data_IF_946630969227
#
_entry.id   IF_946630969227
#
_cell.length_a   1.000
_cell.length_b   1.000
_cell.length_c   1.000
_cell.angle_alpha   90.00
_cell.angle_beta   90.00
_cell.angle_gamma   90.00
#
_symmetry.space_group_name_H-M   'P 1'
#
loop_
_entity.id
_entity.type
_entity.pdbx_description
1 polymer ?
#
# COMPACT_ATOMS: atom_id res chain seq x y z
N UNK A 1 -53.00 -87.23 34.11
CA UNK A 1 -52.18 -86.04 34.15
C UNK A 1 -52.51 -85.15 32.68
N UNK A 2 -52.93 -83.74 33.05
CA UNK A 2 -53.31 -83.01 31.92
C UNK A 2 -51.88 -82.04 31.80
N UNK A 3 -50.84 -82.39 30.61
CA UNK A 3 -49.55 -81.80 30.09
C UNK A 3 -50.36 -79.96 29.86
N UNK A 4 -49.78 -79.09 30.94
CA UNK A 4 -49.86 -77.68 30.50
C UNK A 4 -49.06 -77.33 29.43
N UNK A 5 -49.90 -76.46 28.47
CA UNK A 5 -49.38 -75.80 26.92
C UNK A 5 -48.31 -74.69 27.19
N UNK A 6 -47.45 -74.86 26.81
CA UNK A 6 -46.28 -73.82 27.02
C UNK A 6 -46.56 -72.41 26.21
N UNK A 7 -47.21 -71.30 26.78
CA UNK A 7 -47.90 -69.75 26.37
C UNK A 7 -46.36 -69.54 25.49
N UNK A 8 -46.62 -69.51 24.35
CA UNK A 8 -45.51 -68.99 23.19
C UNK A 8 -45.39 -67.00 23.23
N UNK A 9 -44.42 -66.75 23.88
CA UNK A 9 -44.16 -65.16 23.76
C UNK A 9 -45.14 -64.02 22.94
N UNK A 10 -46.32 -63.93 22.83
CA UNK A 10 -45.97 -62.91 21.83
C UNK A 10 -45.41 -62.15 21.55
N UNK A 11 -45.24 -62.20 20.21
CA UNK A 11 -44.20 -61.17 19.45
C UNK A 11 -45.11 -59.70 19.33
N UNK A 12 -44.44 -58.97 20.03
CA UNK A 12 -45.53 -57.59 19.70
C UNK A 12 -44.61 -56.69 18.40
N UNK A 13 -45.52 -56.59 17.49
CA UNK A 13 -44.99 -55.75 15.88
C UNK A 13 -45.18 -54.62 16.54
N UNK A 14 -44.12 -53.80 16.00
CA UNK A 14 -44.01 -52.10 16.05
C UNK A 14 -45.77 -51.63 15.99
N UNK A 15 -45.96 -50.48 15.90
CA UNK A 15 -47.82 -49.98 15.48
C UNK A 15 -46.90 -48.85 14.20
N UNK A 16 -48.31 -48.61 13.88
CA UNK A 16 -47.60 -47.45 12.50
C UNK A 16 -47.36 -46.24 13.35
N UNK A 17 -48.16 -45.80 14.23
CA UNK A 17 -47.46 -44.31 14.58
C UNK A 17 -46.66 -44.51 15.31
N UNK A 18 -46.07 -45.76 15.83
CA UNK A 18 -44.35 -45.47 16.10
C UNK A 18 -43.26 -45.44 15.25
N UNK A 19 -43.68 -46.15 14.19
CA UNK A 19 -42.62 -45.93 13.19
C UNK A 19 -43.20 -44.54 12.12
N UNK A 20 -44.28 -43.94 12.10
CA UNK A 20 -43.82 -42.75 11.49
C UNK A 20 -43.51 -41.85 13.08
N UNK A 21 -43.59 -41.84 13.95
CA UNK A 21 -42.98 -40.65 14.88
C UNK A 21 -41.02 -41.13 14.70
N UNK A 22 -40.77 -42.22 14.27
CA UNK A 22 -39.65 -42.81 14.31
C UNK A 22 -39.26 -41.96 13.48
N UNK A 23 -39.82 -42.50 11.92
CA UNK A 23 -39.27 -41.75 11.02
C UNK A 23 -39.20 -40.11 10.95
N UNK A 24 -40.07 -39.44 11.99
CA UNK A 24 -40.59 -37.91 11.78
C UNK A 24 -39.46 -37.69 12.83
N UNK A 25 -38.92 -38.39 13.83
CA UNK A 25 -37.71 -37.96 14.65
C UNK A 25 -36.07 -38.05 13.81
N UNK A 26 -36.40 -39.04 13.27
CA UNK A 26 -34.94 -39.25 12.33
C UNK A 26 -34.78 -38.03 11.43
N UNK A 27 -35.77 -37.87 11.24
CA UNK A 27 -35.45 -36.44 9.58
C UNK A 27 -35.42 -35.07 10.28
N UNK A 28 -35.83 -34.90 11.63
CA UNK A 28 -35.05 -33.75 12.64
C UNK A 28 -34.23 -34.03 13.05
N UNK A 29 -33.47 -35.10 13.43
CA UNK A 29 -32.07 -35.11 13.57
C UNK A 29 -31.66 -35.05 12.73
N UNK A 30 -31.56 -35.44 11.56
CA UNK A 30 -30.52 -35.44 10.50
C UNK A 30 -30.57 -33.88 9.87
N UNK A 31 -31.75 -33.38 9.82
CA UNK A 31 -31.86 -31.88 9.61
C UNK A 31 -30.91 -31.24 10.24
N UNK A 32 -31.00 -31.71 11.70
CA UNK A 32 -30.32 -30.46 13.13
C UNK A 32 -28.89 -30.74 12.77
N UNK A 33 -28.34 -32.29 12.53
CA UNK A 33 -26.81 -32.41 12.41
C UNK A 33 -26.25 -31.66 11.16
N UNK A 34 -27.57 -31.80 9.85
CA UNK A 34 -26.46 -31.00 8.90
C UNK A 34 -26.60 -29.67 8.70
N UNK A 35 -27.20 -28.67 9.40
CA UNK A 35 -26.98 -27.54 10.00
C UNK A 35 -26.27 -27.64 11.02
N UNK A 36 -26.09 -28.51 12.04
CA UNK A 36 -24.95 -27.64 12.98
C UNK A 36 -23.05 -27.85 11.50
N UNK A 37 -23.55 -29.38 10.87
CA UNK A 37 -22.25 -29.14 10.02
C UNK A 37 -21.82 -28.23 9.20
N UNK A 38 -23.30 -27.63 8.39
CA UNK A 38 -23.20 -26.76 7.29
C UNK A 38 -22.29 -25.41 8.24
N UNK A 39 -23.33 -25.08 9.51
CA UNK A 39 -22.32 -23.71 9.81
C UNK A 39 -21.09 -23.79 10.52
N UNK A 40 -21.05 -25.28 10.77
CA UNK A 40 -18.96 -25.46 10.86
C UNK A 40 -18.35 -25.24 9.55
N UNK A 41 -18.47 -25.69 8.55
CA UNK A 41 -18.02 -25.91 7.65
C UNK A 41 -17.95 -24.01 6.90
N UNK A 42 -19.08 -23.78 7.00
CA UNK A 42 -18.82 -22.09 6.83
C UNK A 42 -17.68 -21.54 7.91
N UNK A 43 -17.61 -21.89 9.49
CA UNK A 43 -17.17 -21.03 10.09
C UNK A 43 -15.28 -21.59 9.54
N UNK A 44 -15.42 -22.70 9.52
CA UNK A 44 -13.51 -23.30 8.80
C UNK A 44 -13.40 -22.41 7.99
N UNK A 45 -14.25 -22.23 6.35
CA UNK A 45 -13.91 -21.21 5.31
C UNK A 45 -13.59 -20.22 5.72
N UNK A 46 -14.33 -19.70 6.59
CA UNK A 46 -14.45 -18.31 6.82
C UNK A 46 -12.41 -17.74 7.93
N UNK A 47 -12.77 -18.81 8.71
CA UNK A 47 -11.31 -18.87 9.22
C UNK A 47 -9.92 -19.31 8.48
N UNK A 48 -9.90 -20.32 7.29
CA UNK A 48 -8.89 -20.18 6.34
C UNK A 48 -8.48 -19.14 5.32
N UNK A 49 -10.26 -18.26 5.02
CA UNK A 49 -10.06 -17.12 4.48
C UNK A 49 -9.64 -16.01 5.40
N UNK A 50 -9.62 -15.81 6.28
CA UNK A 50 -8.97 -14.88 7.38
C UNK A 50 -6.92 -15.29 7.78
N UNK A 51 -6.98 -16.53 7.70
CA UNK A 51 -5.39 -16.91 7.94
C UNK A 51 -4.74 -16.79 6.57
N UNK A 52 -5.59 -16.90 5.39
CA UNK A 52 -4.51 -16.44 3.46
C UNK A 52 -4.91 -15.17 3.79
N UNK A 53 -5.18 -14.43 4.39
CA UNK A 53 -5.18 -12.47 3.76
C UNK A 53 -4.38 -12.31 5.05
N UNK A 54 -4.68 -12.72 6.05
CA UNK A 54 -3.48 -12.47 7.51
C UNK A 54 -1.65 -12.78 6.93
N UNK A 55 -1.58 -14.21 6.09
CA UNK A 55 -0.11 -14.42 5.61
C UNK A 55 0.47 -13.51 4.52
N UNK A 56 -0.65 -13.18 3.41
CA UNK A 56 -0.54 -12.13 2.42
C UNK A 56 -0.05 -10.61 2.83
N UNK A 57 -0.71 -10.04 3.99
CA UNK A 57 -0.56 -8.66 4.43
C UNK A 57 0.85 -8.74 5.35
N UNK A 58 0.67 -10.43 6.46
CA UNK A 58 1.93 -10.55 6.98
C UNK A 58 3.21 -10.51 5.90
N UNK A 59 3.17 -10.94 4.69
CA UNK A 59 4.64 -10.97 3.82
C UNK A 59 5.20 -9.50 3.43
N UNK A 60 4.00 -8.65 3.44
CA UNK A 60 4.25 -7.16 2.79
C UNK A 60 4.81 -6.35 4.23
N UNK A 61 3.68 -6.24 5.19
CA UNK A 61 4.39 -5.56 6.49
C UNK A 61 5.50 -5.83 6.75
N UNK A 62 5.86 -7.46 7.06
CA UNK A 62 7.48 -7.71 7.27
C UNK A 62 8.06 -7.34 6.41
N UNK A 63 8.21 -7.40 4.93
CA UNK A 63 9.15 -6.91 4.05
C UNK A 63 9.36 -5.38 4.09
N UNK A 64 8.20 -4.45 4.14
CA UNK A 64 8.09 -3.02 4.65
C UNK A 64 8.86 -2.51 5.55
N UNK A 65 8.17 -3.54 6.93
CA UNK A 65 9.06 -3.02 8.41
C UNK A 65 10.50 -2.94 8.53
N UNK A 66 10.82 -4.28 7.77
CA UNK A 66 12.50 -4.46 7.25
C UNK A 66 13.06 -3.42 6.82
N UNK A 67 12.64 -2.90 5.59
CA UNK A 67 13.03 -1.64 4.63
C UNK A 67 13.11 -0.74 5.45
N UNK A 68 11.83 -0.22 6.39
CA UNK A 68 11.70 1.21 6.87
C UNK A 68 12.68 1.33 8.22
N UNK A 69 13.08 0.03 8.99
CA UNK A 69 13.60 0.21 10.06
C UNK A 69 15.54 0.42 9.57
N UNK A 70 16.02 -0.24 8.65
CA UNK A 70 17.10 -0.20 7.61
C UNK A 70 17.13 1.13 6.58
N UNK A 71 15.92 1.55 6.23
CA UNK A 71 16.05 3.50 5.45
C UNK A 71 16.97 4.09 5.83
N UNK A 72 17.40 4.59 4.97
CA UNK A 72 19.24 5.58 4.90
C UNK A 72 18.05 7.19 4.59
N UNK A 73 18.45 7.36 5.46
CA UNK A 73 17.95 9.08 5.36
C UNK A 73 18.91 9.85 5.65
N UNK A 74 19.73 10.68 4.97
CA UNK A 74 20.97 11.74 5.36
C UNK A 74 20.86 13.07 5.79
N UNK A 75 21.36 13.89 6.79
CA UNK A 75 21.41 15.06 7.01
C UNK A 75 22.20 16.15 5.80
N UNK A 76 22.12 15.36 4.45
CA UNK A 76 23.35 16.13 3.73
C UNK A 76 22.62 17.24 2.32
N UNK A 77 20.85 17.29 3.08
CA UNK A 77 20.40 17.93 1.89
C UNK A 77 19.53 17.29 0.87
N UNK A 78 19.77 16.00 0.52
CA UNK A 78 18.99 15.06 -0.42
C UNK A 78 17.94 14.87 -0.36
N UNK A 79 17.44 14.16 -1.46
CA UNK A 79 15.91 13.32 -1.39
C UNK A 79 16.65 12.00 -0.91
N UNK A 80 16.46 11.47 -0.77
CA UNK A 80 16.39 9.70 -0.37
C UNK A 80 15.35 9.16 -0.17
N UNK A 81 13.90 9.56 0.13
CA UNK A 81 13.19 8.41 0.09
C UNK A 81 12.25 9.78 -1.25
N UNK A 82 10.95 9.25 -2.12
CA UNK A 82 9.87 9.31 -2.88
C UNK A 82 8.60 8.67 -2.89
N UNK A 83 7.82 9.35 -2.48
CA UNK A 83 6.24 8.40 -3.18
C UNK A 83 5.74 9.31 -4.23
N UNK A 84 4.90 8.68 -5.18
CA UNK A 84 4.66 9.26 -6.24
C UNK A 84 2.94 8.06 -6.67
N UNK A 85 2.32 8.90 -6.29
CA UNK A 85 0.88 8.86 -7.01
C UNK A 85 0.47 8.94 -8.12
N UNK A 86 -0.03 6.94 -8.73
CA UNK A 86 0.08 6.95 -9.91
C UNK A 86 -1.34 8.01 -10.90
N UNK A 87 -1.30 8.35 -11.83
CA UNK A 87 -1.63 9.26 -12.95
C UNK A 87 -1.67 10.62 -11.97
N UNK A 88 -0.29 10.97 -11.00
CA UNK A 88 -0.64 12.38 -10.83
C UNK A 88 -0.20 13.00 -11.63
N UNK A 89 0.18 13.33 -13.02
CA UNK A 89 0.64 14.54 -13.87
C UNK A 89 0.38 16.04 -13.49
N UNK A 90 -1.31 15.74 -13.21
CA UNK A 90 -1.91 16.94 -13.22
C UNK A 90 -1.69 17.54 -11.72
N UNK A 91 -1.60 16.70 -10.93
CA UNK A 91 -1.53 17.13 -9.38
C UNK A 91 -0.32 17.58 -8.43
N UNK A 92 0.82 17.46 -9.59
CA UNK A 92 1.86 17.71 -8.75
C UNK A 92 3.27 16.89 -8.73
N UNK A 93 3.07 15.50 -9.23
CA UNK A 93 3.54 14.45 -9.35
C UNK A 93 4.13 14.76 -10.33
N UNK A 94 5.54 13.55 -10.95
CA UNK A 94 6.39 13.47 -11.80
C UNK A 94 5.68 13.50 -13.83
N UNK A 95 6.10 14.28 -14.28
CA UNK A 95 5.97 13.80 -16.14
C UNK A 95 6.06 12.45 -15.85
N UNK A 96 4.87 11.94 -16.71
CA UNK A 96 4.91 10.59 -17.02
C UNK A 96 4.86 9.11 -15.78
N UNK A 97 4.31 9.96 -14.75
CA UNK A 97 3.49 9.31 -13.84
C UNK A 97 3.04 7.88 -14.24
N UNK A 98 3.12 6.60 -13.94
CA UNK A 98 2.46 5.55 -13.87
C UNK A 98 1.14 5.76 -14.12
N UNK A 99 0.44 5.51 -14.82
CA UNK A 99 -1.35 5.43 -14.73
C UNK A 99 -2.02 4.60 -14.05
N UNK A 100 -2.84 4.86 -13.56
CA UNK A 100 -3.89 4.14 -12.56
C UNK A 100 -3.54 2.88 -12.94
N UNK A 101 -3.57 1.47 -11.91
CA UNK A 101 -3.49 0.05 -11.75
C UNK A 101 -5.33 -0.19 -11.55
N UNK A 102 -5.71 -0.65 -12.80
CA UNK A 102 -7.02 -1.10 -12.81
C UNK A 102 -8.19 -0.11 -12.27
N UNK A 103 -9.02 -0.37 -11.30
CA UNK A 103 -10.02 0.70 -10.90
C UNK A 103 -9.35 0.85 -9.19
N UNK A 104 -7.89 0.90 -8.79
CA UNK A 104 -7.92 1.47 -7.43
C UNK A 104 -7.61 3.16 -7.55
N UNK A 105 -7.59 3.43 -6.23
CA UNK A 105 -7.72 4.73 -6.63
C UNK A 105 -6.21 5.10 -6.44
N UNK A 106 -6.00 6.31 -6.78
CA UNK A 106 -4.38 7.10 -6.80
C UNK A 106 -3.56 6.84 -5.33
N UNK A 107 -4.22 7.53 -3.97
CA UNK A 107 -4.14 7.18 -2.85
C UNK A 107 -3.82 5.96 -2.30
N UNK A 108 -4.60 4.60 -2.77
CA UNK A 108 -4.42 3.25 -2.40
C UNK A 108 -3.11 2.67 -3.25
N UNK A 109 -2.83 3.23 -4.12
CA UNK A 109 -1.64 2.70 -4.74
C UNK A 109 -0.28 3.36 -5.31
N UNK A 110 0.24 4.29 -4.07
CA UNK A 110 1.56 4.44 -4.00
C UNK A 110 2.65 4.00 -4.50
N UNK A 111 3.46 4.46 -4.90
CA UNK A 111 5.15 4.42 -5.43
C UNK A 111 5.71 4.49 -4.48
N UNK A 112 6.24 3.72 -3.52
CA UNK A 112 7.28 3.77 -2.60
C UNK A 112 8.83 3.61 -3.42
N UNK A 113 9.20 4.63 -3.07
CA UNK A 113 11.08 4.70 -3.67
C UNK A 113 12.23 5.28 -2.23
N UNK A 114 12.89 4.12 -1.67
CA UNK A 114 13.68 4.35 -0.89
C UNK A 114 15.18 4.34 -0.86
N UNK A 115 15.69 4.07 -0.59
CA UNK A 115 17.75 3.42 -0.20
C UNK A 115 17.16 3.23 1.51
N UNK A 116 17.64 1.30 1.58
CA UNK A 116 17.25 0.38 2.95
C UNK A 116 18.70 -0.27 2.72
N UNK A 117 18.94 -0.98 3.95
CA UNK A 117 20.06 -2.49 3.91
C UNK A 117 19.14 -3.59 4.26
N UNK A 118 17.95 -3.72 3.48
CA UNK A 118 17.59 -4.95 3.49
C UNK A 118 18.46 -6.32 4.05
N UNK A 119 17.88 -7.07 5.13
CA UNK A 119 18.02 -8.15 5.41
C UNK A 119 18.78 -9.48 4.39
N UNK A 120 17.15 -9.21 3.24
CA UNK A 120 17.50 -10.23 2.45
C UNK A 120 17.70 -9.85 1.11
N UNK A 121 18.58 -8.87 0.80
CA UNK A 121 19.49 -8.21 0.10
C UNK A 121 19.89 -9.27 -0.86
N UNK A 122 20.58 -9.26 -1.99
CA UNK A 122 21.07 -9.98 -2.99
C UNK A 122 22.72 -9.83 -2.33
N UNK A 123 23.43 -10.77 -1.28
CA UNK A 123 24.75 -10.83 -1.25
C UNK A 123 25.88 -11.09 -2.51
N UNK A 124 24.97 -12.15 -3.20
CA UNK A 124 26.33 -12.48 -4.27
C UNK A 124 25.82 -12.34 -5.65
N UNK A 125 26.35 -12.12 -6.71
CA UNK A 125 26.53 -12.39 -7.72
C UNK A 125 26.77 -13.67 -8.36
N UNK A 126 26.03 -14.40 -9.21
CA UNK A 126 26.64 -15.42 -10.16
C UNK A 126 27.94 -14.98 -11.11
N UNK A 127 28.64 -15.51 -11.21
CA UNK A 127 29.87 -15.09 -12.28
C UNK A 127 29.90 -16.08 -13.88
N UNK A 128 29.41 -15.75 -14.52
CA UNK A 128 28.74 -16.12 -15.84
C UNK A 128 30.07 -16.51 -16.19
N UNK A 129 31.53 -16.92 -16.03
CA UNK A 129 32.54 -17.24 -16.78
C UNK A 129 32.34 -19.56 -16.77
N UNK A 130 31.74 -19.69 -15.92
CA UNK A 130 31.29 -20.86 -16.09
C UNK A 130 30.56 -21.07 -15.04
N UNK A 131 29.23 -22.27 -14.60
CA UNK A 131 28.22 -22.85 -13.53
C UNK A 131 29.40 -23.67 -12.60
N UNK A 132 30.73 -23.48 -12.47
CA UNK A 132 31.90 -23.91 -11.40
C UNK A 132 32.06 -22.93 -10.99
N UNK A 133 31.91 -21.41 -11.37
CA UNK A 133 32.66 -20.22 -10.99
C UNK A 133 32.13 -19.92 -9.60
N UNK A 134 33.12 -19.53 -8.87
CA UNK A 134 32.81 -19.11 -7.48
C UNK A 134 32.02 -17.81 -7.21
N UNK A 135 30.66 -17.60 -6.46
CA UNK A 135 30.35 -16.71 -6.41
C UNK A 135 30.99 -15.47 -5.75
N UNK A 136 30.83 -14.09 -6.31
CA UNK A 136 31.35 -13.23 -6.41
C UNK A 136 30.61 -12.61 -5.03
N UNK A 137 31.07 -11.75 -3.94
CA UNK A 137 30.47 -11.02 -2.66
C UNK A 137 29.77 -9.59 -3.38
N UNK A 138 28.84 -9.40 -3.17
CA UNK A 138 28.50 -7.90 -3.82
C UNK A 138 29.23 -6.95 -2.52
N UNK A 139 29.62 -6.11 -2.92
CA UNK A 139 29.84 -5.01 -2.31
C UNK A 139 29.23 -3.56 -1.33
N UNK A 140 29.11 -3.58 -0.07
CA UNK A 140 28.21 -2.80 0.55
C UNK A 140 27.15 -2.87 0.73
N UNK A 141 25.89 -2.23 1.67
CA UNK A 141 24.94 -2.66 1.84
C UNK A 141 23.57 -2.04 1.92
N UNK A 142 24.19 -0.82 1.43
CA UNK A 142 22.25 0.07 0.80
C UNK A 142 22.11 -0.39 -0.79
N UNK A 143 20.52 -0.98 -0.83
CA UNK A 143 20.14 -0.96 -1.81
C UNK A 143 18.86 -0.20 -2.35
N UNK A 144 18.95 0.27 -3.39
CA UNK A 144 17.47 0.86 -4.16
C UNK A 144 16.12 0.06 -3.60
N UNK A 145 15.25 0.24 -3.09
CA UNK A 145 14.02 -0.35 -3.23
C UNK A 145 13.04 0.62 -3.44
N UNK A 146 12.34 -0.20 -4.29
CA UNK A 146 10.64 0.39 -4.49
C UNK A 146 9.29 -0.67 -4.18
N UNK A 147 7.95 -0.19 -4.06
CA UNK A 147 7.22 -0.64 -3.86
C UNK A 147 6.07 -0.14 -4.91
N UNK A 148 5.32 -1.16 -5.02
CA UNK A 148 3.88 -0.46 -5.95
C UNK A 148 3.11 -1.62 -6.34
N UNK A 149 1.89 -1.57 -6.42
CA UNK A 149 0.41 -2.67 -6.79
C UNK A 149 0.57 -2.64 -7.95
N UNK A 150 0.52 -3.91 -9.15
CA UNK A 150 0.49 -3.67 -10.29
C UNK A 150 -0.53 -5.43 -10.09
N UNK A 151 -0.97 -5.10 -11.59
CA UNK A 151 -2.49 -6.24 -11.82
C UNK A 151 -1.80 -7.18 -13.24
N UNK A 152 -1.55 -8.78 -13.23
CA UNK A 152 -0.75 -9.56 -13.90
C UNK A 152 -1.62 -10.67 -13.58
N UNK A 153 -0.74 -11.71 -14.23
CA UNK A 153 -1.28 -13.22 -14.31
C UNK A 153 0.17 -13.92 -13.37
N UNK A 154 0.21 -14.80 -12.74
CA UNK A 154 1.15 -14.73 -11.89
C UNK A 154 1.98 -16.44 -12.76
N UNK A 155 1.43 -16.52 -13.94
CA UNK A 155 1.99 -17.67 -15.13
C UNK A 155 1.63 -16.77 -16.62
N UNK A 156 1.60 -15.41 -16.76
CA UNK A 156 1.77 -14.83 -18.26
C UNK A 156 2.26 -13.57 -17.68
N UNK A 157 2.80 -13.02 -18.97
CA UNK A 157 3.19 -11.64 -18.93
C UNK A 157 2.95 -10.75 -20.25
N UNK A 158 1.59 -10.05 -20.12
CA UNK A 158 0.60 -9.30 -18.65
C UNK A 158 -0.38 -10.64 -18.40
N UNK A 159 -0.60 -11.48 -19.46
CA UNK A 159 -1.97 -12.63 -19.27
C UNK A 159 -2.95 -11.76 -19.37
N UNK A 160 -3.88 -12.94 -19.47
CA UNK A 160 -5.51 -12.85 -19.86
C UNK A 160 -6.05 -11.74 -19.03
N UNK A 161 -7.09 -10.95 -18.77
CA UNK A 161 -7.61 -10.15 -17.91
C UNK A 161 -8.15 -11.19 -16.94
N UNK A 162 -8.73 -12.18 -17.11
CA UNK A 162 -8.61 -13.70 -16.34
C UNK A 162 -8.21 -13.90 -15.21
N UNK A 163 -7.03 -13.70 -15.44
CA UNK A 163 -5.73 -14.31 -14.80
C UNK A 163 -5.56 -13.29 -13.95
N UNK A 164 -5.40 -11.86 -14.28
CA UNK A 164 -4.67 -11.08 -13.79
C UNK A 164 -5.05 -10.35 -11.88
N UNK A 165 -4.22 -10.93 -11.41
CA UNK A 165 -4.72 -10.67 -9.77
C UNK A 165 -3.59 -9.09 -8.66
N UNK A 166 -4.47 -8.51 -8.60
CA UNK A 166 -3.74 -7.56 -7.88
C UNK A 166 -2.68 -7.58 -7.05
N UNK A 167 -2.10 -7.34 -6.95
CA UNK A 167 -0.70 -7.94 -6.37
C UNK A 167 0.42 -6.46 -5.78
N UNK A 168 1.33 -6.85 -4.72
CA UNK A 168 2.41 -5.94 -4.16
C UNK A 168 3.41 -6.58 -4.66
N UNK A 169 4.78 -6.00 -5.18
CA UNK A 169 5.84 -5.96 -6.15
C UNK A 169 7.06 -5.12 -5.20
N UNK A 170 7.90 -5.95 -4.48
CA UNK A 170 8.97 -5.46 -4.22
C UNK A 170 10.07 -5.28 -4.79
N UNK A 171 10.55 -4.15 -5.48
CA UNK A 171 11.81 -4.35 -5.91
C UNK A 171 13.10 -3.78 -5.16
N UNK A 172 14.34 -4.66 -5.42
CA UNK A 172 15.39 -4.55 -4.70
C UNK A 172 16.68 -4.72 -5.40
N UNK A 173 17.30 -3.27 -5.76
CA UNK A 173 18.56 -3.45 -6.69
C UNK A 173 19.67 -4.11 -5.36
N UNK A 174 20.73 -4.76 -6.22
CA UNK A 174 21.67 -4.95 -5.39
C UNK A 174 22.70 -3.77 -5.37
N UNK A 175 23.75 -3.62 -4.22
CA UNK A 175 24.46 -2.95 -3.51
C UNK A 175 25.03 -1.95 -3.72
N UNK A 176 25.86 -2.91 -5.73
CA UNK A 176 26.73 -2.44 -5.94
C UNK A 176 26.20 -1.92 -7.32
N UNK A 177 25.36 -2.33 -8.09
CA UNK A 177 24.68 -1.10 -8.83
C UNK A 177 23.74 0.09 -8.43
N UNK A 178 23.42 -0.16 -6.86
CA UNK A 178 22.68 0.84 -6.10
C UNK A 178 23.55 1.95 -6.24
N UNK A 179 25.30 1.77 -5.95
CA UNK A 179 26.14 2.41 -5.84
C UNK A 179 26.61 2.99 -6.93
N UNK A 180 26.84 2.30 -8.15
CA UNK A 180 27.18 2.71 -9.19
C UNK A 180 26.65 3.23 -10.06
N UNK A 181 24.47 3.15 -10.23
CA UNK A 181 23.87 3.63 -10.69
C UNK A 181 22.96 4.40 -10.25
N UNK A 182 22.59 4.79 -8.93
CA UNK A 182 21.32 4.91 -7.95
C UNK A 182 22.02 6.10 -7.67
N UNK A 183 23.32 6.07 -6.46
CA UNK A 183 23.53 7.21 -5.33
C UNK A 183 24.21 7.94 -6.34
N UNK A 184 24.74 8.07 -7.34
CA UNK A 184 25.08 8.98 -8.45
C UNK A 184 24.85 9.96 -8.77
N UNK A 185 22.91 9.65 -9.29
CA UNK A 185 21.82 10.63 -9.25
C UNK A 185 21.33 11.13 -8.16
N UNK A 186 21.30 10.88 -7.02
CA UNK A 186 20.83 11.64 -5.65
C UNK A 186 22.18 12.52 -5.53
N UNK A 187 22.77 11.88 -4.99
CA UNK A 187 24.68 12.92 -4.60
C UNK A 187 25.02 14.24 -5.78
N UNK A 188 24.44 13.83 -7.44
CA UNK A 188 24.18 15.15 -7.98
C UNK A 188 23.45 15.83 -7.77
N UNK A 189 22.22 15.78 -7.08
CA UNK A 189 20.95 16.86 -6.72
C UNK A 189 21.80 17.84 -6.23
N UNK A 190 21.40 18.83 -6.41
CA UNK A 190 21.66 20.78 -5.87
C UNK A 190 20.23 21.28 -5.62
N UNK A 191 20.22 22.34 -5.12
CA UNK A 191 19.37 23.40 -4.82
C UNK A 191 18.39 23.61 -6.08
N UNK A 192 19.38 23.79 -7.05
CA UNK A 192 18.67 24.01 -8.39
C UNK A 192 18.36 23.28 -9.39
N UNK A 193 18.75 21.80 -9.37
CA UNK A 193 18.51 20.63 -9.98
C UNK A 193 18.11 19.47 -8.95
N UNK A 194 17.24 19.62 -8.17
CA UNK A 194 17.12 18.72 -7.37
C UNK A 194 16.87 17.01 -8.21
N UNK A 195 17.51 16.42 -7.88
CA UNK A 195 17.62 15.01 -8.10
C UNK A 195 16.93 13.86 -7.04
N UNK A 196 16.07 13.01 -7.35
CA UNK A 196 15.49 12.20 -6.57
C UNK A 196 15.10 10.48 -6.98
N UNK A 197 14.67 9.85 -6.04
CA UNK A 197 14.86 8.48 -6.24
C UNK A 197 14.03 8.25 -7.65
N UNK A 198 12.88 8.78 -7.93
CA UNK A 198 12.05 8.80 -9.01
C UNK A 198 13.04 9.25 -10.45
N UNK A 199 14.05 10.27 -10.51
CA UNK A 199 14.78 10.24 -11.69
C UNK A 199 16.14 8.82 -11.74
N UNK A 200 15.86 8.03 -10.91
CA UNK A 200 16.67 6.85 -10.76
C UNK A 200 15.69 6.04 -11.47
N UNK A 201 14.46 5.97 -10.42
CA UNK A 201 13.58 4.53 -11.61
C UNK A 201 12.92 4.63 -13.02
N UNK A 202 12.64 6.10 -13.16
CA UNK A 202 12.10 6.50 -14.38
C UNK A 202 12.63 6.67 -15.64
N UNK A 203 14.65 7.12 -15.16
CA UNK A 203 14.90 7.26 -16.58
C UNK A 203 16.15 6.06 -16.43
N UNK A 204 16.46 5.32 -15.87
CA UNK A 204 16.99 4.50 -16.07
C UNK A 204 16.53 3.30 -16.15
N UNK A 205 17.40 2.19 -17.34
CA UNK A 205 16.98 1.61 -17.64
C UNK A 205 18.32 0.07 -16.83
N UNK A 206 17.53 -1.00 -16.19
CA UNK A 206 17.90 -2.22 -15.83
C UNK A 206 19.53 -2.94 -16.68
N UNK A 207 20.60 -2.46 -16.16
CA UNK A 207 21.73 -3.15 -16.80
C UNK A 207 21.31 -4.72 -16.71
N UNK A 208 22.15 -5.77 -17.31
CA UNK A 208 21.49 -7.37 -17.10
C UNK A 208 21.73 -7.13 -15.75
N UNK A 209 20.91 -7.65 -15.03
CA UNK A 209 20.22 -8.17 -13.34
C UNK A 209 19.94 -9.95 -13.32
N UNK A 210 20.86 -10.31 -12.50
CA UNK A 210 20.74 -11.50 -12.45
C UNK A 210 20.53 -11.89 -11.10
N UNK A 211 19.28 -12.08 -10.94
CA UNK A 211 19.22 -12.84 -9.90
C UNK A 211 17.97 -13.91 -9.94
N UNK A 212 18.29 -15.04 -10.24
CA UNK A 212 17.92 -16.59 -10.48
C UNK A 212 17.67 -16.80 -11.98
N UNK A 213 18.66 -17.14 -12.66
CA UNK A 213 18.39 -17.79 -14.04
C UNK A 213 17.20 -18.83 -13.61
N UNK A 214 16.12 -18.57 -13.98
CA UNK A 214 15.57 -19.64 -14.28
C UNK A 214 15.31 -19.42 -16.39
N UNK A 215 15.94 -20.90 -16.79
CA UNK A 215 15.90 -20.75 -18.43
C UNK A 215 16.61 -19.86 -18.93
N UNK A 216 17.96 -19.69 -18.88
CA UNK A 216 18.76 -18.53 -19.41
C UNK A 216 18.24 -17.15 -20.22
N UNK A 217 16.69 -16.62 -19.92
CA UNK A 217 15.66 -16.01 -20.47
C UNK A 217 16.21 -14.58 -19.63
N UNK A 218 16.98 -13.46 -20.30
CA UNK A 218 17.88 -12.83 -20.52
C UNK A 218 16.53 -11.58 -20.40
N UNK A 219 15.97 -11.09 -19.72
CA UNK A 219 14.50 -10.28 -20.21
C UNK A 219 15.48 -8.77 -20.81
N UNK A 220 16.10 -8.65 -21.29
CA UNK A 220 16.90 -7.24 -22.42
C UNK A 220 15.51 -6.94 -23.01
N UNK A 221 14.95 -5.92 -22.01
CA UNK A 221 13.88 -4.72 -22.74
C UNK A 221 14.70 -3.84 -22.72
N UNK A 222 15.74 -3.61 -23.99
CA UNK A 222 16.52 -2.93 -24.61
C UNK A 222 15.80 -1.38 -24.22
N UNK A 223 15.92 -0.62 -23.57
CA UNK A 223 15.38 0.89 -23.47
C UNK A 223 14.25 0.71 -22.62
N UNK A 224 13.50 0.22 -22.06
CA UNK A 224 12.69 0.55 -20.81
C UNK A 224 12.96 1.15 -19.44
N UNK A 225 12.41 1.84 -18.82
CA UNK A 225 13.15 2.62 -17.39
C UNK A 225 12.35 1.47 -16.60
N UNK A 226 13.13 1.41 -15.82
CA UNK A 226 12.55 0.35 -14.24
C UNK A 226 11.32 0.72 -14.06
N UNK A 227 10.55 2.01 -14.21
CA UNK A 227 9.13 1.97 -13.69
C UNK A 227 9.20 2.78 -14.74
N UNK A 228 8.03 1.92 -15.76
CA UNK A 228 7.45 2.76 -17.14
C UNK A 228 6.26 3.56 -16.91
N UNK A 229 5.87 4.91 -17.34
CA UNK A 229 4.92 5.22 -17.23
C UNK A 229 3.86 4.71 -18.58
N UNK A 230 3.73 3.66 -19.11
CA UNK A 230 2.84 3.06 -20.17
C UNK A 230 3.26 1.92 -20.20
N UNK A 231 1.91 1.00 -19.22
CA UNK A 231 1.98 -0.56 -18.70
C UNK A 231 1.02 -0.52 -20.29
N UNK A 232 0.95 -0.06 -21.43
CA UNK A 232 0.32 -1.21 -22.16
C UNK A 232 0.27 -2.63 -22.72
N UNK A 233 -0.75 -3.07 -22.85
CA UNK A 233 -0.69 -4.84 -22.86
C UNK A 233 0.41 -5.02 -24.43
N UNK A 234 0.64 -4.19 -24.95
CA UNK A 234 1.84 -4.38 -26.12
C UNK A 234 3.03 -4.28 -25.83
N UNK A 235 3.60 -2.82 -24.85
CA UNK A 235 4.77 -2.40 -24.38
C UNK A 235 5.42 -3.17 -23.36
N UNK A 236 6.78 -3.33 -23.44
CA UNK A 236 7.39 -4.16 -22.28
C UNK A 236 7.35 -3.82 -21.07
N UNK A 237 6.63 -4.80 -20.17
CA UNK A 237 5.95 -4.20 -18.73
C UNK A 237 7.65 -3.76 -17.81
N UNK A 238 7.12 -3.02 -17.20
CA UNK A 238 8.34 -2.29 -16.33
C UNK A 238 9.12 -3.52 -15.39
N UNK A 239 10.44 -3.93 -15.35
CA UNK A 239 11.21 -4.81 -14.40
C UNK A 239 10.58 -4.68 -13.03
N UNK A 240 10.10 -3.61 -12.65
CA UNK A 240 9.55 -3.35 -10.95
C UNK A 240 8.20 -4.02 -11.00
N UNK A 241 7.83 -4.83 -12.01
CA UNK A 241 5.79 -5.60 -11.84
C UNK A 241 6.50 -7.13 -12.23
N UNK A 242 7.46 -7.52 -12.16
CA UNK A 242 8.20 -8.72 -12.33
C UNK A 242 8.04 -10.07 -11.78
N UNK A 243 7.83 -11.09 -12.16
CA UNK A 243 7.09 -12.21 -10.87
C UNK A 243 8.41 -12.22 -10.42
N UNK A 244 9.63 -11.93 -10.47
CA UNK A 244 10.58 -12.43 -8.84
C UNK A 244 10.42 -11.14 -8.18
N UNK A 245 9.79 -9.96 -8.49
CA UNK A 245 9.69 -9.02 -7.11
C UNK A 245 8.30 -9.08 -6.70
N UNK A 246 7.23 -9.76 -7.12
CA UNK A 246 6.08 -10.46 -6.28
C UNK A 246 6.09 -10.93 -5.03
N UNK A 247 5.32 -10.31 -4.25
CA UNK A 247 5.63 -10.15 -2.94
C UNK A 247 4.43 -10.55 -2.17
N UNK A 248 3.25 -10.27 -2.56
CA UNK A 248 1.80 -10.76 -2.08
C UNK A 248 0.77 -10.36 -2.99
N UNK A 249 -0.28 -11.53 -2.77
CA UNK A 249 -1.50 -11.67 -3.71
C UNK A 249 -2.53 -11.06 -3.22
N UNK A 250 -3.59 -10.40 -3.97
CA UNK A 250 -4.87 -10.22 -3.98
C UNK A 250 -5.02 -8.71 -2.69
N UNK A 251 -3.80 -8.11 -2.74
CA UNK A 251 -3.65 -6.42 -2.59
C UNK A 251 -4.20 -5.88 -2.99
N UNK A 252 -5.34 -4.97 -2.88
CA UNK A 252 -6.25 -3.71 -3.47
C UNK A 252 -6.22 -3.07 -2.84
N UNK A 253 -5.12 -2.80 -1.64
CA UNK A 253 -4.91 -1.21 -1.37
C UNK A 253 -3.23 -1.11 -0.33
N UNK A 254 -2.81 -0.24 -0.32
CA UNK A 254 -1.69 -0.26 0.10
C UNK A 254 -1.29 1.41 0.59
N UNK A 255 -2.20 1.81 1.64
CA UNK A 255 -1.75 3.24 2.23
C UNK A 255 -0.98 3.50 3.00
N UNK A 256 0.26 4.17 3.00
CA UNK A 256 0.91 5.23 3.55
C UNK A 256 0.57 6.14 4.14
N UNK A 257 0.81 6.67 5.62
CA UNK A 257 1.04 7.81 6.16
C UNK A 257 2.32 7.56 7.13
N UNK A 258 2.23 9.08 6.77
CA UNK A 258 4.35 9.42 7.36
C UNK A 258 3.44 10.18 8.66
N UNK A 259 4.81 9.91 9.80
CA UNK A 259 4.19 10.22 11.25
C UNK A 259 5.56 11.18 11.22
N UNK A 260 5.74 12.48 11.15
CA UNK A 260 6.94 13.37 11.05
C UNK A 260 6.94 14.38 12.61
N UNK A 261 7.39 14.59 12.72
CA UNK A 261 7.98 16.21 14.03
C UNK A 261 8.55 17.22 13.14
N UNK A 262 7.83 18.44 13.41
CA UNK A 262 8.36 19.57 13.00
C UNK A 262 9.53 20.18 13.57
N UNK A 263 10.60 20.90 13.49
CA UNK A 263 11.80 22.03 14.13
C UNK A 263 11.31 23.30 14.18
N UNK A 264 10.16 23.68 13.88
CA UNK A 264 9.14 24.88 14.27
C UNK A 264 8.82 24.88 15.63
N UNK A 265 8.65 26.26 16.49
CA UNK A 265 8.33 26.48 17.81
C UNK A 265 6.58 26.52 17.77
N UNK A 266 6.56 26.34 18.25
CA UNK A 266 4.92 26.25 18.79
C UNK A 266 4.74 27.60 18.74
N UNK A 267 5.38 28.58 19.35
CA UNK A 267 5.01 30.12 19.28
C UNK A 267 6.13 30.84 19.28
N UNK A 268 5.98 31.84 19.28
CA UNK A 268 7.33 33.23 19.18
C UNK A 268 7.01 34.60 19.83
N UNK A 269 8.37 34.60 21.33
CA UNK A 269 7.64 35.47 21.43
C UNK A 269 8.23 37.08 20.88
N UNK A 270 8.47 36.94 19.45
CA UNK A 270 9.36 38.00 19.05
C UNK A 270 8.15 38.61 18.13
N UNK A 271 7.64 39.81 18.05
CA UNK A 271 6.30 40.78 17.91
C UNK A 271 7.12 41.15 16.65
N UNK A 272 8.09 41.70 16.53
CA UNK A 272 9.15 42.97 15.38
C UNK A 272 9.57 41.67 14.40
N UNK A 273 10.05 42.48 13.01
CA UNK A 273 9.91 41.69 12.18
C UNK A 273 11.56 41.64 12.03
N UNK A 274 12.25 40.43 11.09
CA UNK A 274 11.56 39.28 10.81
C UNK A 274 11.31 38.84 12.02
N UNK A 275 9.53 38.05 11.94
CA UNK A 275 9.29 37.66 12.83
C UNK A 275 9.51 35.82 12.87
N UNK A 276 10.29 34.93 13.13
CA UNK A 276 9.96 33.87 13.26
C UNK A 276 8.89 32.48 12.68
N UNK A 277 9.25 31.77 12.06
CA UNK A 277 8.44 30.91 11.89
C UNK A 277 8.07 29.90 12.65
N UNK A 278 6.51 29.91 12.97
CA UNK A 278 5.49 29.25 13.94
C UNK A 278 5.37 28.07 13.34
N UNK A 279 4.97 27.02 14.06
CA UNK A 279 3.96 25.93 13.87
C UNK A 279 2.58 26.52 13.78
N UNK A 280 1.97 26.25 12.41
CA UNK A 280 0.97 26.38 12.08
C UNK A 280 -0.45 26.38 12.90
N UNK A 281 0.08 25.24 13.56
CA UNK A 281 -1.25 24.63 14.97
C UNK A 281 -0.55 24.72 16.06
N UNK A 282 -0.34 25.42 16.36
CA UNK A 282 0.74 25.76 17.68
C UNK A 282 0.59 24.53 18.33
N UNK A 283 1.20 23.65 17.87
CA UNK A 283 1.51 22.59 18.48
C UNK A 283 3.01 22.18 19.69
N UNK A 284 2.98 21.71 20.36
CA UNK A 284 4.34 21.55 21.10
C UNK A 284 5.47 20.96 19.93
N UNK A 285 6.66 21.10 20.43
CA UNK A 285 7.89 20.92 19.23
C UNK A 285 7.66 19.05 19.69
N UNK A 286 8.13 18.53 18.74
CA UNK A 286 8.15 17.15 18.64
C UNK A 286 6.67 16.34 18.65
N UNK A 287 5.99 16.71 18.71
CA UNK A 287 4.57 16.53 18.69
C UNK A 287 4.42 15.55 17.24
N UNK A 288 4.00 14.72 16.90
CA UNK A 288 3.86 13.44 15.59
C UNK A 288 2.92 14.18 14.89
N UNK A 289 2.95 14.56 13.68
CA UNK A 289 1.83 15.04 13.10
C UNK A 289 2.04 13.38 11.42
N UNK A 290 0.85 13.59 11.11
CA UNK A 290 0.35 12.46 9.87
C UNK A 290 0.41 13.64 8.52
N UNK A 291 1.08 12.78 7.96
CA UNK A 291 0.65 13.31 6.47
C UNK A 291 0.52 12.31 5.36
N UNK A 292 -0.55 12.44 4.86
CA UNK A 292 -1.29 10.99 4.09
C UNK A 292 -1.41 11.62 2.54
N UNK A 293 -1.48 10.97 1.85
CA UNK A 293 -1.86 11.06 0.02
C UNK A 293 -2.66 11.35 -0.02
N UNK A 294 -3.60 11.86 -0.92
CA UNK A 294 -4.98 12.66 -1.30
C UNK A 294 -5.41 12.39 -2.41
N UNK A 295 -6.47 11.88 -3.12
CA UNK A 295 -6.95 11.56 -4.05
C UNK A 295 -8.16 13.46 -4.64
N UNK A 296 -6.82 14.13 -5.33
CA UNK A 296 -7.58 15.74 -6.00
C UNK A 296 -9.07 15.68 -6.30
N UNK A 297 -9.33 14.29 -7.34
CA UNK A 297 -10.73 14.28 -8.27
C UNK A 297 -11.70 13.29 -7.28
N UNK A 298 -11.70 13.01 -5.53
CA UNK A 298 -12.45 12.82 -4.82
C UNK A 298 -13.87 13.92 -4.25
N UNK A 299 -14.70 13.48 -4.83
CA UNK A 299 -15.47 15.31 -4.41
C UNK A 299 -15.74 15.43 -2.88
N UNK A 300 -15.46 14.19 -2.09
CA UNK A 300 -15.50 13.88 -0.84
C UNK A 300 -14.38 14.24 0.02
N UNK A 301 -13.15 14.37 -0.59
CA UNK A 301 -11.69 15.03 -0.17
C UNK A 301 -11.88 16.17 -0.47
N UNK A 302 -11.79 16.98 -1.28
CA UNK A 302 -11.50 18.28 -1.85
C UNK A 302 -12.43 19.22 -3.06
N UNK A 303 -13.42 18.72 -3.28
CA UNK A 303 -14.17 19.38 -4.61
C UNK A 303 -14.83 20.68 -3.72
N UNK A 304 -15.33 21.08 -3.02
CA UNK A 304 -16.51 22.18 -2.51
C UNK A 304 -16.81 22.79 -1.69
N UNK A 305 -15.81 22.46 -0.30
CA UNK A 305 -16.79 23.13 1.10
C UNK A 305 -15.29 24.20 1.37
N UNK A 306 -14.17 24.01 0.89
CA UNK A 306 -13.07 25.00 1.47
C UNK A 306 -12.74 26.34 1.37
N UNK A 307 -12.91 27.42 1.01
CA UNK A 307 -11.99 28.44 0.07
C UNK A 307 -10.64 28.59 0.77
N UNK A 308 -10.29 29.52 -0.30
CA UNK A 308 -8.37 29.52 0.06
C UNK A 308 -8.23 29.53 1.91
N UNK A 309 -7.44 28.55 2.33
CA UNK A 309 -6.72 29.17 3.29
C UNK A 309 -6.89 28.08 4.54
N UNK A 310 -7.82 27.19 4.53
CA UNK A 310 -7.42 26.35 5.21
C UNK A 310 -6.89 24.62 5.42
N UNK A 311 -5.33 24.56 5.72
CA UNK A 311 -5.03 23.04 5.75
C UNK A 311 -5.54 22.12 6.91
N UNK A 312 -5.89 21.06 6.71
CA UNK A 312 -5.67 19.86 7.74
C UNK A 312 -7.49 19.80 8.49
N UNK A 313 -8.40 19.30 7.82
CA UNK A 313 -9.60 19.41 7.76
C UNK A 313 -10.94 18.17 7.93
N UNK A 314 -10.08 16.96 7.92
CA UNK A 314 -11.42 16.32 7.62
C UNK A 314 -11.21 14.47 8.45
N UNK A 315 -9.67 14.38 9.12
CA UNK A 315 -9.23 13.56 9.85
C UNK A 315 -9.51 13.46 11.15
N UNK A 316 -9.59 14.47 11.55
CA UNK A 316 -9.92 15.18 13.20
C UNK A 316 -10.75 16.14 13.55
N UNK A 317 -11.95 16.40 12.57
CA UNK A 317 -13.19 17.20 13.62
C UNK A 317 -13.93 16.31 13.95
N UNK A 318 -13.65 15.75 14.88
CA UNK A 318 -15.01 15.61 16.16
C UNK A 318 -15.99 16.68 16.07
N UNK A 319 -17.16 16.50 15.28
CA UNK A 319 -18.28 17.51 15.23
C UNK A 319 -18.84 17.59 16.47
N UNK A 320 -19.52 18.57 16.68
CA UNK A 320 -20.59 19.01 17.56
C UNK A 320 -21.25 19.10 16.90
N UNK A 321 -22.13 17.70 16.37
CA UNK A 321 -23.34 17.87 15.33
C UNK A 321 -23.49 16.86 14.63
N UNK A 322 -24.56 15.77 14.36
CA UNK A 322 -24.44 14.67 14.02
C UNK A 322 -25.28 14.69 12.42
N UNK A 323 -25.06 13.57 11.69
CA UNK A 323 -25.69 13.30 10.91
C UNK A 323 -25.01 13.43 9.10
N UNK A 324 -23.52 12.52 9.46
CA UNK A 324 -23.25 11.48 7.93
C UNK A 324 -21.82 10.52 7.72
N UNK A 325 -21.81 9.83 9.06
CA UNK A 325 -20.70 8.56 9.15
C UNK A 325 -21.04 7.39 9.11
N UNK A 326 -21.59 7.26 7.86
CA UNK A 326 -21.53 5.64 7.14
C UNK A 326 -20.74 5.53 5.84
N UNK A 327 -20.06 6.31 5.50
CA UNK A 327 -19.25 6.01 4.00
C UNK A 327 -17.96 6.12 3.67
N UNK A 328 -17.38 5.69 4.81
CA UNK A 328 -16.01 6.28 5.23
C UNK A 328 -15.31 4.76 5.54
N UNK A 329 -14.52 3.96 5.60
CA UNK A 329 -13.78 3.04 6.33
C UNK A 329 -12.62 4.00 7.14
N UNK A 330 -13.02 3.73 8.43
CA UNK A 330 -11.73 4.61 9.42
C UNK A 330 -11.29 3.28 9.95
N UNK A 331 -9.66 3.78 9.80
CA UNK A 331 -8.67 2.80 10.48
C UNK A 331 -7.82 3.21 11.81
N UNK A 332 -7.75 3.76 12.04
CA UNK A 332 -7.09 3.87 14.06
C UNK A 332 -6.82 4.98 14.63
N UNK A 333 -7.49 5.80 15.68
CA UNK A 333 -6.73 6.62 16.21
C UNK A 333 -7.51 6.95 17.58
N UNK A 334 -6.86 6.33 18.83
CA UNK A 334 -7.71 6.75 20.13
C UNK A 334 -7.45 7.68 20.20
N UNK A 335 -8.90 8.50 20.43
CA UNK A 335 -8.95 10.08 21.48
C UNK A 335 -8.00 10.32 21.86
N UNK A 336 -8.23 12.15 20.61
CA UNK A 336 -7.27 13.18 21.10
C UNK A 336 -8.09 14.24 21.91
N UNK A 337 -7.36 14.96 22.81
CA UNK A 337 -8.02 16.05 23.35
C UNK A 337 -8.26 17.06 22.82
N UNK A 338 -9.19 18.22 23.46
CA UNK A 338 -9.68 18.94 22.20
C UNK A 338 -8.07 20.15 22.34
N UNK A 339 -8.41 21.17 21.53
CA UNK A 339 -7.47 22.00 21.40
C UNK A 339 -8.15 23.42 20.73
N UNK A 340 -8.10 24.89 21.06
CA UNK A 340 -8.61 25.52 20.26
C UNK A 340 -7.80 26.69 19.43
N UNK A 341 -8.15 26.82 18.18
CA UNK A 341 -7.34 27.51 17.10
C UNK A 341 -7.03 29.08 17.24
N UNK A 342 -6.23 29.42 16.82
CA UNK A 342 -5.46 30.92 16.86
C UNK A 342 -5.60 31.71 15.77
N UNK A 343 -6.85 32.79 15.28
CA UNK A 343 -6.23 33.75 13.84
C UNK A 343 -5.14 34.33 13.62
N UNK A 344 -4.95 34.26 11.86
CA UNK A 344 -3.99 35.03 11.75
C UNK A 344 -2.76 35.23 11.26
N UNK A 345 -2.27 33.61 10.88
CA UNK A 345 -1.27 33.32 10.46
C UNK A 345 -1.41 32.75 9.24
N UNK A 346 -1.22 32.88 7.76
CA UNK A 346 -1.25 32.24 6.56
C UNK A 346 -1.22 30.72 6.76
N UNK A 347 -1.99 29.46 7.03
CA UNK A 347 -1.43 28.25 7.55
C UNK A 347 -0.29 27.77 6.48
N UNK A 348 1.39 27.04 7.05
CA UNK A 348 2.14 26.01 6.04
C UNK A 348 1.09 25.18 4.77
N UNK A 349 1.12 25.49 3.66
CA UNK A 349 0.42 24.51 2.88
C UNK A 349 0.56 22.97 3.15
N UNK A 350 -0.91 22.93 3.61
CA UNK A 350 -1.18 20.94 3.60
C UNK A 350 -0.30 19.94 4.24
N UNK A 351 -0.50 19.18 4.79
CA UNK A 351 0.09 18.17 5.21
C UNK A 351 -0.34 17.07 4.79
N UNK A 352 -1.23 17.20 3.43
CA UNK A 352 -1.39 16.22 2.49
C UNK A 352 -0.49 16.05 1.18
N UNK A 353 -0.75 15.25 0.50
CA UNK A 353 -0.26 15.22 -0.81
C UNK A 353 -1.40 14.42 -2.03
N UNK A 354 -1.15 15.43 -2.88
CA UNK A 354 -2.09 14.53 -4.32
C UNK A 354 -1.23 14.44 -5.57
N UNK A 355 0.03 14.13 -5.69
CA UNK A 355 0.90 13.62 -6.94
C UNK A 355 2.42 13.22 -6.23
N UNK A 356 2.82 13.76 -5.32
CA UNK A 356 4.56 13.32 -4.87
C UNK A 356 4.69 13.52 -3.55
N UNK A 357 5.39 13.03 -2.59
CA UNK A 357 5.74 13.62 -1.26
C UNK A 357 7.46 13.07 -1.56
N UNK A 358 8.54 13.96 -1.48
CA UNK A 358 9.56 14.25 -1.41
C UNK A 358 10.16 14.20 -0.14
N UNK A 359 11.33 13.52 0.77
CA UNK A 359 11.64 13.26 2.33
C UNK A 359 13.11 13.73 1.95
N UNK A 360 13.21 14.19 2.63
CA UNK A 360 14.46 14.19 3.15
C UNK A 360 15.16 14.26 4.55
N UNK A 361 15.83 14.26 5.06
CA UNK A 361 15.97 14.21 6.88
C UNK A 361 15.69 15.05 7.97
N UNK A 362 15.66 16.71 7.14
CA UNK A 362 15.13 17.87 7.94
C UNK A 362 13.54 18.29 7.41
N UNK A 363 13.26 18.13 5.80
CA UNK A 363 12.33 18.50 5.63
C UNK A 363 11.56 18.31 4.53
N UNK A 364 10.47 17.85 3.92
CA UNK A 364 9.21 17.32 3.44
C UNK A 364 8.98 18.03 2.57
N UNK A 365 8.45 17.74 0.70
CA UNK A 365 7.96 18.40 -0.29
C UNK A 365 7.08 17.93 -0.66
N UNK A 366 5.65 18.10 0.13
CA UNK A 366 4.49 17.86 -0.91
C UNK A 366 4.21 18.67 -2.09
N UNK A 367 4.03 17.50 -3.04
CA UNK A 367 4.04 17.64 -4.70
C UNK A 367 5.38 18.42 -5.03
N UNK A 368 4.84 19.35 -6.11
CA UNK A 368 5.82 19.81 -7.38
C UNK A 368 7.00 20.99 -6.14
N UNK A 369 8.36 20.52 -6.85
CA UNK A 369 9.11 21.53 -5.97
C UNK A 369 8.89 23.19 -6.18
N UNK A 370 8.90 23.93 -5.55
CA UNK A 370 8.42 25.67 -5.95
C UNK A 370 9.73 25.87 -6.93
N UNK A 371 9.39 26.39 -7.75
CA UNK A 371 10.79 27.26 -8.76
C UNK A 371 11.07 28.39 -8.07
N UNK A 372 9.14 29.50 -7.33
CA UNK A 372 9.62 30.00 -6.45
C UNK A 372 10.25 30.14 -5.44
N UNK A 373 11.28 30.71 -5.55
CA UNK A 373 11.68 31.20 -4.39
C UNK A 373 11.49 31.73 -3.21
N UNK A 374 11.27 31.24 -2.24
CA UNK A 374 10.03 32.28 -0.92
C UNK A 374 9.50 33.50 -1.26
N UNK A 375 8.56 33.66 -1.34
CA UNK A 375 8.02 35.07 -1.75
C UNK A 375 8.59 36.11 -0.29
N UNK A 376 8.38 35.45 0.61
CA UNK A 376 9.07 36.36 1.63
C UNK A 376 9.35 35.54 2.98
N UNK A 377 10.62 35.75 3.75
CA UNK A 377 10.28 35.15 5.57
C UNK A 377 9.44 34.69 5.71
N UNK A 378 8.34 34.31 5.55
CA UNK A 378 7.48 33.93 6.61
C UNK A 378 6.92 32.65 5.47
N UNK A 379 7.25 32.47 4.84
CA UNK A 379 6.82 31.02 3.69
C UNK A 379 7.59 30.27 3.60
N UNK A 380 7.93 28.89 3.61
CA UNK A 380 8.79 27.82 3.37
C UNK A 380 8.14 27.77 2.27
N UNK A 381 8.34 26.77 1.05
CA UNK A 381 7.93 26.14 0.16
C UNK A 381 8.26 24.93 0.44
N UNK A 382 8.72 24.14 1.54
CA UNK A 382 8.40 22.89 2.25
C UNK A 382 7.85 22.53 3.35
N UNK A 383 7.77 21.66 3.98
CA UNK A 383 6.88 21.27 5.18
C UNK A 383 8.61 21.35 6.17
N UNK A 384 8.81 21.69 7.00
CA UNK A 384 10.10 21.95 8.06
C UNK A 384 9.67 20.46 8.88
N UNK A 385 9.95 19.75 8.21
CA UNK A 385 9.24 18.19 9.21
C UNK A 385 10.56 16.82 8.80
N UNK A 386 10.62 16.74 9.95
CA UNK A 386 11.69 15.46 9.78
C UNK A 386 10.73 13.73 10.66
N UNK A 387 10.90 13.17 9.12
CA UNK A 387 10.09 11.85 9.59
C UNK A 387 10.31 10.97 10.20
N UNK A 388 9.75 10.24 11.05
CA UNK A 388 9.48 9.64 12.49
C UNK A 388 9.20 8.23 12.46
N UNK A 389 8.29 8.10 12.04
CA UNK A 389 7.59 6.64 11.58
C UNK A 389 6.61 6.52 10.38
N UNK A 390 6.64 5.45 9.99
CA UNK A 390 5.42 4.75 8.79
C UNK A 390 4.43 4.38 9.43
N UNK A 391 3.25 4.69 8.81
CA UNK A 391 1.90 3.66 9.47
C UNK A 391 1.40 3.04 7.90
N UNK A 392 1.87 1.69 7.86
CA UNK A 392 1.47 1.15 6.40
C UNK A 392 0.28 0.20 6.48
N UNK A 393 -0.90 0.41 5.65
CA UNK A 393 -1.86 -0.32 5.62
C UNK A 393 -2.28 -1.07 4.70
N UNK A 394 -2.39 -2.69 4.29
CA UNK A 394 -2.96 -3.15 3.11
C UNK A 394 -4.58 -3.74 3.78
N UNK A 395 -4.64 -3.64 2.08
CA UNK A 395 -6.25 -4.53 2.41
C UNK A 395 -6.04 -5.40 0.96
N UNK A 396 -6.42 -6.74 1.77
CA UNK A 396 -6.79 -7.61 1.07
C UNK A 396 -7.65 -8.72 1.15
N UNK A 397 -8.04 -9.08 -0.67
CA UNK A 397 -9.18 -9.60 -0.79
C UNK A 397 -9.32 -10.80 -0.27
N UNK A 398 -10.33 -11.58 0.62
CA UNK A 398 -10.39 -12.99 0.86
C UNK A 398 -10.39 -14.22 -0.51
N UNK A 399 -10.46 -14.61 -0.44
CA UNK A 399 -10.06 -16.39 -1.52
C UNK A 399 -11.39 -16.09 -2.38
N UNK A 400 -12.87 -15.65 -1.92
CA UNK A 400 -13.85 -15.41 -2.19
C UNK A 400 -14.44 -14.23 -2.89
N UNK A 401 -13.59 -12.72 -2.38
CA UNK A 401 -13.83 -11.88 -3.01
C UNK A 401 -12.82 -11.92 -4.46
N UNK A 402 -11.49 -12.43 -4.15
CA UNK A 402 -10.59 -12.37 -5.36
C UNK A 402 -11.40 -13.43 -6.60
N UNK A 403 -12.11 -14.81 -5.99
CA UNK A 403 -12.95 -15.40 -7.23
C UNK A 403 -13.69 -14.14 -8.17
N UNK A 404 -14.92 -13.91 -7.04
CA UNK A 404 -15.54 -12.75 -7.64
C UNK A 404 -15.14 -11.73 -8.92
N UNK A 405 -14.04 -11.22 -8.06
CA UNK A 405 -13.43 -10.39 -8.82
C UNK A 405 -12.89 -10.82 -9.92
N UNK A 406 -12.35 -11.87 -9.97
CA UNK A 406 -11.40 -12.16 -11.27
C UNK A 406 -12.86 -12.87 -12.14
N UNK A 407 -13.87 -12.98 -12.01
CA UNK A 407 -14.84 -13.64 -12.47
C UNK A 407 -15.96 -12.45 -13.40
N UNK A 408 -15.76 -11.05 -12.37
CA UNK A 408 -16.09 -10.11 -13.39
C UNK A 408 -15.01 -9.26 -14.20
N UNK A 409 -13.55 -10.06 -14.14
CA UNK A 409 -12.61 -9.41 -15.09
C UNK A 409 -13.02 -10.31 -16.19
N UNK A 410 -13.71 -11.67 -15.91
CA UNK A 410 -13.75 -12.39 -16.71
C UNK A 410 -14.36 -12.81 -17.70
N UNK A 411 -15.81 -12.03 -17.80
CA UNK A 411 -16.90 -12.16 -17.98
C UNK A 411 -17.15 -11.29 -19.50
N UNK A 412 -15.80 -11.41 -20.16
CA UNK A 412 -14.08 -10.57 -20.65
C UNK A 412 -14.33 -9.83 -22.07
N UNK A 413 -14.63 -10.49 -22.93
CA UNK A 413 -14.63 -9.80 -24.28
C UNK A 413 -15.09 -8.54 -24.52
N UNK A 414 -14.59 -7.58 -24.27
CA UNK A 414 -14.89 -5.91 -24.71
C UNK A 414 -13.82 -5.96 -26.10
N UNK A 415 -14.40 -5.08 -27.38
CA UNK A 415 -13.75 -4.95 -28.47
C UNK A 415 -13.29 -3.34 -28.56
N UNK A 416 -13.74 -2.72 -27.75
CA UNK A 416 -13.28 -1.33 -27.27
C UNK A 416 -13.37 -1.04 -26.06
N UNK A 417 -12.34 -0.57 -25.20
CA UNK A 417 -12.07 -0.01 -24.67
C UNK A 417 -12.98 0.74 -23.25
N UNK A 418 -13.76 -0.26 -22.83
CA UNK A 418 -14.75 -0.23 -21.29
C UNK A 418 -14.61 -1.09 -20.82
N UNK A 419 -14.10 -0.86 -18.88
CA UNK A 419 -13.72 -1.50 -18.24
C UNK A 419 -15.26 -2.61 -17.58
N UNK A 420 -15.14 -3.75 -17.80
CA UNK A 420 -16.18 -4.64 -16.80
C UNK A 420 -16.43 -4.56 -15.61
N UNK A 421 -15.37 -4.68 -14.76
CA UNK A 421 -15.37 -4.22 -13.69
C UNK A 421 -15.68 -2.79 -13.34
N UNK A 422 -17.14 -2.57 -12.67
CA UNK A 422 -17.28 -1.15 -12.54
C UNK A 422 -16.77 -0.47 -11.22
N UNK A 423 -16.98 0.45 -10.90
CA UNK A 423 -15.80 1.19 -9.40
C UNK A 423 -16.94 0.59 -8.51
N UNK A 424 -18.17 0.38 -8.75
CA UNK A 424 -19.24 0.48 -7.78
C UNK A 424 -19.30 -1.18 -7.35
N UNK A 425 -19.16 -2.17 -8.38
CA UNK A 425 -18.94 -3.27 -7.79
C UNK A 425 -17.33 -3.65 -7.50
N UNK A 426 -16.39 -3.01 -8.17
CA UNK A 426 -15.14 -3.06 -7.00
C UNK A 426 -15.09 -2.49 -5.87
N UNK A 427 -15.44 -1.61 -5.93
CA UNK A 427 -16.01 -1.30 -4.08
C UNK A 427 -16.74 -1.83 -3.11
N UNK A 428 -17.62 -2.01 -3.65
CA UNK A 428 -18.55 -3.54 -3.36
C UNK A 428 -17.57 -4.58 -2.99
N UNK A 429 -16.97 -5.55 -3.68
CA UNK A 429 -16.15 -6.29 -3.21
C UNK A 429 -15.34 -6.27 -2.35
N UNK A 430 -14.64 -5.00 -2.53
CA UNK A 430 -13.27 -4.21 -1.24
C UNK A 430 -14.66 -4.52 -0.12
N UNK A 431 -15.39 -3.98 0.01
CA UNK A 431 -16.16 -3.64 1.59
C UNK A 431 -16.92 -5.26 1.98
N UNK A 432 -17.12 -5.70 0.76
CA UNK A 432 -17.59 -6.83 1.58
C UNK A 432 -16.64 -8.11 2.00
N UNK A 433 -15.35 -7.93 1.22
CA UNK A 433 -14.51 -8.98 1.81
C UNK A 433 -13.08 -8.46 1.60
N UNK A 434 -13.16 -7.15 1.74
CA UNK A 434 -11.55 -6.91 2.31
C UNK A 434 -11.29 -7.09 3.44
N UNK A 435 -9.70 -7.35 3.88
CA UNK A 435 -9.54 -7.34 5.19
C UNK A 435 -8.28 -6.42 5.11
N UNK A 436 -8.35 -5.13 6.12
CA UNK A 436 -7.31 -4.35 6.33
C UNK A 436 -6.61 -4.70 7.55
N UNK A 437 -5.01 -4.36 6.97
CA UNK A 437 -3.87 -4.52 8.41
C UNK A 437 -3.11 -3.51 8.02
N UNK A 438 -2.81 -3.71 9.38
CA UNK A 438 -2.08 -1.95 9.24
C UNK A 438 -0.83 -2.22 10.68
N UNK A 439 0.48 -1.42 10.35
CA UNK A 439 1.54 -1.50 10.94
C UNK A 439 2.02 0.08 11.18
N UNK A 440 2.80 0.25 12.32
CA UNK A 440 3.17 1.12 12.64
C UNK A 440 4.54 1.05 12.85
N UNK A 441 5.85 1.68 12.23
CA UNK A 441 6.95 1.39 11.80
C UNK A 441 7.88 2.72 12.09
N UNK A 442 8.74 2.34 13.54
CA UNK A 442 9.19 3.24 13.29
C UNK A 442 10.64 3.79 12.91
N UNK A 443 10.66 5.07 12.22
CA UNK A 443 12.06 4.62 11.52
C UNK A 443 13.62 5.51 12.42
N UNK A 444 14.85 4.17 12.32
CA UNK A 444 15.46 4.41 13.27
C UNK A 444 16.85 5.18 12.45
N UNK A 445 16.73 5.88 11.38
CA UNK A 445 17.45 6.70 10.31
C UNK A 445 17.79 7.99 10.94
N UNK A 446 16.72 8.45 11.21
CA UNK A 446 16.81 10.05 11.97
C UNK A 446 17.13 10.10 13.68
N UNK A 447 17.98 9.36 13.94
CA UNK A 447 18.93 9.55 15.38
C UNK A 447 18.46 11.04 15.39
N UNK A 448 17.61 11.33 16.58
CA UNK A 448 17.30 12.28 17.19
C UNK A 448 16.27 12.07 18.44
#
# INVERSE_FOLDING_TARGET
MSTAAARRPVRRGFTLIELMVSTALMVVIVLAVVSVAAETFKAYDRAVADLSTQSEARAVLDAMENDFQTAVIRPDGRCWMEVVLPGSSSTGGPANAPTLTGNLNPAEHPILMLFAAPQDRPRWRPDHTSASTARVALKGDVCAVAYRIGQRSPFSAPGTQTQQVYGVYRTIIDSERTFTDALPIILSSTAAVPKSPWDYWSTTTPGVRMYGDYNQQKYVTTGTPLINGVVSASSGMPWTLDDHNFLASNVVAMNLVFWCTSSLPQSTAVTVAPIPLTDPLKRPALMLRPLLPVNKNDAFDQGAKFGAGSGYRAAYTTGTGAASTADAPLHFAPTPPAVPAVAGITPHPYEEFSGRLRIFADRIYPDALSTASASTATQLPYLPYSLRAVEVSVTVLTPEGAKELATLQGAGTASSGGTKVTNNDFRRIIVQQGRSYTRYIRLLSNGG
#
